data_IF_107972824281
#
_entry.id   IF_107972824281
#
_cell.length_a   1.000
_cell.length_b   1.000
_cell.length_c   1.000
_cell.angle_alpha   90.00
_cell.angle_beta   90.00
_cell.angle_gamma   90.00
#
_symmetry.space_group_name_H-M   'P 1'
#
loop_
_entity.id
_entity.type
_entity.pdbx_description
1 polymer ?
#
# COMPACT_ATOMS: atom_id res chain seq x y z
N UNK A 1 -14.16 -5.13 -1.40
CA UNK A 1 -12.54 -4.48 -1.35
C UNK A 1 -12.15 -3.88 -2.48
N UNK A 2 -12.56 -2.47 -2.26
CA UNK A 2 -11.97 -1.55 -3.59
C UNK A 2 -10.59 -1.73 -3.64
N UNK A 3 -10.08 -1.26 -5.36
CA UNK A 3 -8.69 -0.63 -5.33
C UNK A 3 -7.77 -0.03 -4.67
N UNK A 4 -8.74 1.32 -3.86
CA UNK A 4 -7.80 1.90 -2.99
C UNK A 4 -7.79 1.66 -2.00
N UNK A 5 -8.40 0.31 -1.26
CA UNK A 5 -8.47 0.15 -0.10
C UNK A 5 -7.39 -1.41 -0.17
N UNK A 6 -6.97 -1.72 -1.38
CA UNK A 6 -6.74 -3.10 -1.42
C UNK A 6 -4.93 -2.18 -1.46
N UNK A 7 -4.77 -1.30 -2.20
CA UNK A 7 -3.24 -0.44 -2.27
C UNK A 7 -3.46 -0.22 -1.24
N UNK A 8 -3.65 0.53 -0.33
CA UNK A 8 -3.52 0.76 1.13
C UNK A 8 -2.79 -0.45 1.91
N UNK A 9 -3.65 -1.44 2.01
CA UNK A 9 -3.10 -2.61 2.56
C UNK A 9 -2.04 -2.97 2.08
N UNK A 10 -1.83 -3.17 0.62
CA UNK A 10 -0.53 -3.36 -0.09
C UNK A 10 0.67 -2.58 0.27
N UNK A 11 0.65 -1.29 0.83
CA UNK A 11 1.52 -0.65 1.32
C UNK A 11 1.69 -0.65 2.59
N UNK A 12 0.80 -0.86 3.32
CA UNK A 12 0.95 -1.35 4.70
C UNK A 12 2.20 -2.75 4.73
N UNK A 13 1.52 -3.76 4.46
CA UNK A 13 2.42 -4.77 4.29
C UNK A 13 3.76 -4.57 3.58
N UNK A 14 3.67 -3.28 3.23
CA UNK A 14 5.18 -3.53 1.93
C UNK A 14 6.38 -2.33 3.54
N UNK A 15 5.60 -2.12 4.36
CA UNK A 15 5.99 -0.83 5.31
C UNK A 15 6.81 -2.03 6.27
N UNK A 16 5.27 -3.48 6.64
CA UNK A 16 5.21 -3.95 7.81
C UNK A 16 5.50 -5.68 7.78
N UNK A 17 6.37 -5.45 7.13
CA UNK A 17 6.64 -6.91 6.26
C UNK A 17 7.89 -7.16 6.97
N UNK A 18 8.13 -8.48 7.65
CA UNK A 18 9.02 -8.95 8.42
C UNK A 18 10.35 -9.42 7.73
N UNK A 19 10.20 -9.81 6.50
CA UNK A 19 11.63 -9.68 6.07
C UNK A 19 11.44 -9.07 4.04
N UNK A 20 12.30 -9.52 3.79
CA UNK A 20 13.05 -8.87 2.59
C UNK A 20 12.11 -9.04 1.22
N UNK A 21 11.47 -10.28 0.87
CA UNK A 21 11.16 -11.15 0.19
C UNK A 21 9.60 -10.93 0.50
N UNK A 22 8.39 -10.64 1.69
CA UNK A 22 7.38 -10.12 1.57
C UNK A 22 6.88 -8.91 1.32
N UNK A 23 8.51 -7.94 1.92
CA UNK A 23 8.38 -6.83 1.16
C UNK A 23 8.10 -6.40 -0.16
N UNK A 24 8.92 -7.13 -0.96
CA UNK A 24 9.37 -7.01 -2.66
C UNK A 24 8.22 -7.35 -2.82
N UNK A 25 7.46 -8.43 -2.54
CA UNK A 25 6.26 -8.66 -2.95
C UNK A 25 4.89 -7.85 -2.89
N UNK A 26 5.02 -7.18 -1.33
CA UNK A 26 3.91 -6.40 -1.41
C UNK A 26 4.46 -4.83 -2.46
N UNK A 27 5.16 -4.98 -2.25
CA UNK A 27 5.93 -3.64 -3.02
C UNK A 27 5.20 -3.56 -4.46
N UNK A 28 5.58 -4.83 -4.98
CA UNK A 28 5.52 -5.42 -6.68
C UNK A 28 3.96 -5.57 -6.85
N UNK A 29 3.10 -5.41 -6.07
CA UNK A 29 1.24 -6.12 -5.49
C UNK A 29 1.19 -4.39 -5.67
N UNK A 30 1.86 -3.72 -4.92
CA UNK A 30 1.19 -2.13 -4.77
C UNK A 30 1.57 -1.00 -5.79
N UNK A 31 2.50 -1.43 -6.77
CA UNK A 31 3.13 -0.59 -8.10
C UNK A 31 1.97 -1.25 -9.10
N UNK A 32 1.82 -2.18 -9.38
CA UNK A 32 0.25 -3.51 -9.96
C UNK A 32 -0.85 -2.23 -9.30
N UNK A 33 -1.26 -2.33 -8.75
CA UNK A 33 -2.40 -1.39 -7.93
C UNK A 33 -2.77 -0.24 -8.41
N UNK A 34 -1.56 0.34 -8.32
CA UNK A 34 -1.24 2.15 -8.32
C UNK A 34 -1.31 2.23 -9.88
N UNK A 35 -0.98 1.27 -10.45
CA UNK A 35 -1.19 1.84 -12.09
C UNK A 35 -2.46 2.03 -12.44
N UNK A 36 -3.72 1.14 -12.03
CA UNK A 36 -4.87 1.16 -12.00
C UNK A 36 -5.33 2.18 -11.32
N UNK A 37 -4.95 3.23 -10.87
CA UNK A 37 -5.66 4.62 -10.44
C UNK A 37 -4.31 5.75 -10.39
N UNK A 38 -5.91 6.73 -10.43
CA UNK A 38 -4.46 8.37 -10.35
C UNK A 38 -4.23 8.39 -9.25
N UNK A 39 -2.73 9.25 -9.63
CA UNK A 39 -1.98 9.79 -8.48
C UNK A 39 -2.49 10.50 -7.67
N UNK A 40 -3.64 11.12 -7.47
CA UNK A 40 -4.88 11.67 -6.86
C UNK A 40 -4.83 10.63 -5.57
N UNK A 41 -5.28 9.64 -6.38
CA UNK A 41 -6.09 8.39 -5.66
C UNK A 41 -4.26 7.51 -5.04
N UNK A 42 -3.15 7.17 -5.34
CA UNK A 42 -2.08 6.97 -4.94
C UNK A 42 -1.96 7.45 -3.94
N UNK A 43 -1.74 8.91 -3.89
CA UNK A 43 -1.29 9.71 -2.74
C UNK A 43 -2.13 9.35 -1.66
N UNK A 44 -3.35 9.74 -1.53
CA UNK A 44 -4.46 9.15 -0.74
C UNK A 44 -4.51 7.81 -0.15
N UNK A 45 -3.96 7.03 -0.61
CA UNK A 45 -4.05 5.27 0.20
C UNK A 45 -2.56 5.67 0.62
N UNK A 46 -1.11 6.51 0.08
CA UNK A 46 -0.35 6.77 0.88
C UNK A 46 -0.53 7.23 2.26
N UNK A 47 -1.12 8.40 2.50
CA UNK A 47 -1.14 9.02 3.40
C UNK A 47 -2.41 8.08 3.99
N UNK A 48 -3.35 7.55 3.82
CA UNK A 48 -4.06 6.65 4.97
C UNK A 48 -3.09 5.53 5.60
N UNK A 49 -2.48 4.98 4.26
CA UNK A 49 -1.37 3.96 5.43
C UNK A 49 -0.60 4.32 6.32
N UNK A 50 -0.11 5.65 6.28
CA UNK A 50 0.46 6.37 7.14
C UNK A 50 -0.15 6.57 8.69
N UNK A 51 -1.69 7.53 8.20
CA UNK A 51 -2.52 7.37 9.13
C UNK A 51 -2.13 6.47 9.84
N UNK A 52 -2.72 5.17 9.56
CA UNK A 52 -3.58 4.03 10.20
C UNK A 52 -1.94 2.80 10.85
N UNK A 53 -0.89 3.58 10.28
CA UNK A 53 0.87 2.84 10.89
C UNK A 53 0.72 3.67 12.14
N UNK A 54 0.44 4.78 12.07
CA UNK A 54 0.68 6.09 13.22
C UNK A 54 -0.17 5.71 14.42
N UNK A 55 -1.05 5.08 14.19
CA UNK A 55 -2.35 4.75 15.12
C UNK A 55 -2.07 3.09 15.50
N UNK A 56 -1.06 2.97 15.59
CA UNK A 56 -1.15 1.55 15.92
C UNK A 56 -0.25 1.48 16.59
#
# INVERSE_FOLDING_TARGET
MTQTQALTQALILAITAPDDFKAQKAIQLSEELAKRLNSAEVDQCKANALLILEMS
#
